data_IF_258801059830
#
_entry.id   IF_258801059830
#
_cell.length_a   1.000
_cell.length_b   1.000
_cell.length_c   1.000
_cell.angle_alpha   90.00
_cell.angle_beta   90.00
_cell.angle_gamma   90.00
#
_symmetry.space_group_name_H-M   'P 1'
#
loop_
_entity.id
_entity.type
_entity.pdbx_description
1 polymer ?
#
# COMPACT_ATOMS: atom_id res chain seq x y z
N UNK A 1 11.80 6.46 -32.65
CA UNK A 1 11.34 6.03 -30.89
C UNK A 1 10.29 6.69 -30.50
N UNK A 2 8.98 6.51 -31.43
CA UNK A 2 7.66 6.66 -30.82
C UNK A 2 7.02 6.19 -29.50
N UNK A 3 7.04 6.75 -28.65
CA UNK A 3 6.27 6.35 -27.40
C UNK A 3 4.66 6.30 -27.69
N UNK A 4 4.29 4.87 -27.43
CA UNK A 4 2.99 4.35 -27.54
C UNK A 4 2.43 4.81 -26.57
N UNK A 5 1.20 6.02 -27.06
CA UNK A 5 0.54 6.76 -26.21
C UNK A 5 -0.79 5.47 -25.87
N UNK A 6 -0.56 5.08 -24.61
CA UNK A 6 -1.42 4.20 -24.16
C UNK A 6 -2.75 5.25 -23.69
N UNK A 7 -3.45 5.09 -24.31
CA UNK A 7 -4.46 6.12 -23.84
C UNK A 7 -5.20 5.27 -22.87
N UNK A 8 -5.52 6.14 -22.04
CA UNK A 8 -5.88 5.47 -20.31
C UNK A 8 -7.57 5.50 -20.92
N UNK A 9 -7.27 3.70 -20.86
CA UNK A 9 -9.16 3.70 -21.05
C UNK A 9 -9.89 3.45 -19.79
N UNK A 10 -10.39 4.85 -19.71
CA UNK A 10 -11.21 5.22 -18.68
C UNK A 10 -12.49 4.19 -18.10
N UNK A 11 -12.01 3.74 -17.34
CA UNK A 11 -12.57 2.36 -16.90
C UNK A 11 -14.56 2.95 -16.54
N UNK A 12 -14.94 2.23 -17.69
CA UNK A 12 -16.63 2.52 -17.86
C UNK A 12 -17.00 2.18 -16.67
N UNK A 13 -17.24 1.65 -15.89
CA UNK A 13 -17.05 1.31 -14.43
C UNK A 13 -17.00 2.70 -13.37
N UNK A 14 -16.48 3.04 -13.57
CA UNK A 14 -16.16 4.54 -13.13
C UNK A 14 -17.19 5.69 -13.54
N UNK A 15 -17.25 5.63 -14.71
CA UNK A 15 -18.51 6.70 -15.38
C UNK A 15 -19.70 6.25 -14.90
N UNK A 16 -20.15 5.46 -14.40
CA UNK A 16 -21.31 4.39 -14.22
C UNK A 16 -21.75 4.77 -13.27
N UNK A 17 -20.58 5.01 -12.17
CA UNK A 17 -20.83 5.37 -10.90
C UNK A 17 -21.03 7.11 -10.68
N UNK A 18 -20.53 7.73 -11.58
CA UNK A 18 -20.89 9.21 -11.48
C UNK A 18 -22.49 9.44 -12.53
N UNK A 19 -22.54 9.17 -13.01
CA UNK A 19 -23.91 8.87 -13.80
C UNK A 19 -24.97 8.98 -12.81
N UNK A 20 -24.35 7.36 -11.87
CA UNK A 20 -25.45 6.70 -10.88
C UNK A 20 -25.80 8.22 -9.74
N UNK A 21 -24.14 8.25 -9.24
CA UNK A 21 -24.39 9.36 -8.02
C UNK A 21 -25.29 10.83 -8.37
N UNK A 22 -24.83 11.09 -9.68
CA UNK A 22 -25.57 12.23 -10.81
C UNK A 22 -26.83 12.42 -10.62
N UNK A 23 -27.54 11.27 -11.03
CA UNK A 23 -28.85 10.80 -10.78
C UNK A 23 -29.60 10.84 -9.48
N UNK A 24 -28.68 10.33 -8.62
CA UNK A 24 -29.40 10.33 -7.35
C UNK A 24 -29.33 11.73 -6.94
N UNK A 25 -28.18 12.79 -6.97
CA UNK A 25 -27.84 14.16 -6.29
C UNK A 25 -29.37 14.83 -7.52
N UNK A 26 -29.24 14.52 -8.55
CA UNK A 26 -30.85 15.02 -9.13
C UNK A 26 -32.25 15.01 -9.17
N UNK A 27 -32.34 13.46 -8.71
CA UNK A 27 -33.73 13.40 -7.98
C UNK A 27 -33.77 13.59 -6.56
N UNK A 28 -33.06 14.15 -6.09
CA UNK A 28 -32.99 14.52 -4.16
C UNK A 28 -33.22 16.15 -4.67
N UNK A 29 -32.53 16.68 -5.29
CA UNK A 29 -32.86 17.67 -5.79
C UNK A 29 -34.06 18.24 -6.38
N UNK A 30 -35.04 17.70 -7.35
CA UNK A 30 -36.39 17.56 -8.09
C UNK A 30 -36.95 17.43 -7.15
N UNK A 31 -36.85 16.39 -6.03
CA UNK A 31 -38.16 16.24 -4.77
C UNK A 31 -37.63 17.63 -4.16
N UNK A 32 -36.55 18.28 -3.73
CA UNK A 32 -36.26 19.53 -2.76
C UNK A 32 -37.23 20.56 -3.60
N UNK A 33 -37.41 20.69 -4.70
CA UNK A 33 -37.47 21.42 -5.81
C UNK A 33 -39.50 21.37 -5.80
N UNK A 34 -39.33 20.19 -5.98
CA UNK A 34 -41.06 19.95 -5.94
C UNK A 34 -42.24 20.14 -4.55
N UNK A 35 -41.06 19.79 -3.21
CA UNK A 35 -42.06 19.74 -1.86
C UNK A 35 -41.39 21.33 -1.16
N UNK A 36 -40.67 21.90 -1.63
CA UNK A 36 -40.26 22.91 -0.79
C UNK A 36 -40.44 23.96 -1.29
N UNK A 37 -39.56 24.20 -2.47
CA UNK A 37 -39.17 25.47 -3.47
C UNK A 37 -40.35 26.18 -3.89
N UNK A 38 -41.32 24.94 -5.28
CA UNK A 38 -42.38 25.42 -5.70
C UNK A 38 -43.23 26.11 -4.77
N UNK A 39 -43.88 25.19 -3.51
CA UNK A 39 -44.97 25.66 -2.75
C UNK A 39 -44.50 27.50 -1.93
N UNK A 40 -43.65 27.26 -1.54
CA UNK A 40 -42.20 28.51 -0.80
C UNK A 40 -42.61 29.70 -1.83
N UNK A 41 -42.13 29.49 -3.31
CA UNK A 41 -42.16 30.46 -4.06
C UNK A 41 -43.83 30.74 -4.37
N UNK A 42 -44.83 29.82 -4.62
CA UNK A 42 -46.13 30.13 -5.26
C UNK A 42 -46.66 31.62 -3.87
N UNK A 43 -46.30 30.41 -2.39
CA UNK A 43 -46.41 31.39 -1.50
C UNK A 43 -46.11 32.85 -1.24
N UNK A 44 -44.87 33.01 -1.75
CA UNK A 44 -44.11 34.70 -1.33
C UNK A 44 -44.83 35.21 -2.84
N UNK A 45 -45.35 35.01 -3.67
CA UNK A 45 -45.44 35.43 -5.03
C UNK A 45 -47.06 35.99 -4.94
N UNK A 46 -47.68 35.50 -3.90
CA UNK A 46 -49.57 35.54 -3.17
C UNK A 46 -49.19 36.86 -2.70
N UNK A 47 -48.37 36.70 -1.48
CA UNK A 47 -48.46 37.24 -0.20
C UNK A 47 -47.41 38.78 -0.53
N UNK A 48 -46.97 38.59 -1.98
CA UNK A 48 -46.32 40.25 -2.03
C UNK A 48 -47.60 41.05 -2.83
N UNK A 49 -48.40 40.34 -3.66
CA UNK A 49 -49.75 40.79 -4.38
C UNK A 49 -50.72 41.16 -3.62
N UNK A 50 -50.83 40.46 -2.21
CA UNK A 50 -51.81 40.79 -1.17
C UNK A 50 -50.83 41.93 -0.41
N UNK A 51 -50.01 42.17 0.27
CA UNK A 51 -49.49 43.14 0.82
C UNK A 51 -47.69 43.42 0.71
N UNK A 52 -47.82 44.56 -0.61
CA UNK A 52 -46.20 44.72 -0.78
C UNK A 52 -45.54 45.04 0.05
N UNK A 53 -46.08 46.16 1.16
CA UNK A 53 -44.96 46.66 1.89
C UNK A 53 -44.79 45.47 2.98
N UNK A 54 -45.03 45.11 3.85
CA UNK A 54 -44.38 43.38 4.33
C UNK A 54 -43.84 42.55 3.83
N UNK A 55 -44.34 42.54 2.74
CA UNK A 55 -43.86 41.12 1.95
C UNK A 55 -41.80 41.52 1.67
N UNK A 56 -41.86 42.88 1.25
CA UNK A 56 -40.85 44.05 0.84
C UNK A 56 -39.75 44.14 1.80
N UNK A 57 -40.28 44.45 3.01
CA UNK A 57 -39.86 44.40 4.51
C UNK A 57 -39.22 43.08 4.81
N UNK A 58 -39.81 42.12 4.64
CA UNK A 58 -39.42 40.19 5.07
C UNK A 58 -38.16 40.42 4.18
N UNK A 59 -38.45 40.10 2.59
CA UNK A 59 -37.35 40.10 1.67
C UNK A 59 -36.12 40.62 2.53
N UNK A 60 -36.15 42.28 2.19
CA UNK A 60 -34.71 42.69 2.63
C UNK A 60 -34.40 42.45 4.23
N UNK A 61 -35.26 41.82 5.22
CA UNK A 61 -35.38 41.77 6.59
C UNK A 61 -34.28 40.25 6.09
N UNK A 62 -35.02 39.43 5.39
CA UNK A 62 -34.54 38.03 5.11
C UNK A 62 -33.01 37.95 3.99
N UNK A 63 -32.48 38.69 3.62
CA UNK A 63 -31.55 39.01 2.86
C UNK A 63 -30.67 39.09 3.10
N UNK A 64 -30.86 40.56 4.60
CA UNK A 64 -29.65 40.98 4.94
C UNK A 64 -29.10 39.91 6.77
N UNK A 65 -30.70 39.20 7.02
CA UNK A 65 -29.89 38.26 7.78
C UNK A 65 -29.64 36.76 7.39
N UNK A 66 -29.69 36.99 5.73
CA UNK A 66 -28.87 35.53 5.20
C UNK A 66 -27.41 35.90 5.54
N UNK A 67 -26.70 37.04 5.28
CA UNK A 67 -25.59 37.65 5.47
C UNK A 67 -24.81 37.05 6.28
N UNK A 68 -24.64 37.29 7.27
CA UNK A 68 -24.63 37.17 8.91
C UNK A 68 -24.80 35.63 9.43
N UNK A 69 -25.52 34.77 8.72
CA UNK A 69 -25.79 33.21 8.46
C UNK A 69 -24.96 32.52 7.82
N UNK A 70 -24.64 33.24 6.79
CA UNK A 70 -23.80 32.47 5.73
C UNK A 70 -22.56 32.23 6.17
N UNK A 71 -21.87 33.72 6.87
CA UNK A 71 -21.14 34.33 7.45
C UNK A 71 -20.38 33.43 9.01
N UNK A 72 -21.34 33.33 9.64
CA UNK A 72 -21.09 32.08 10.57
C UNK A 72 -21.06 29.81 10.04
N UNK A 73 -22.04 30.31 8.69
CA UNK A 73 -21.86 28.84 8.69
C UNK A 73 -20.62 28.75 7.64
N UNK A 74 -19.90 29.65 6.87
CA UNK A 74 -18.84 29.51 6.29
C UNK A 74 -17.45 29.64 7.13
N UNK A 75 -17.53 30.33 8.14
CA UNK A 75 -16.50 30.63 9.27
C UNK A 75 -16.61 29.36 10.33
N UNK A 76 -17.37 28.61 10.76
CA UNK A 76 -17.87 27.39 11.59
C UNK A 76 -17.04 26.31 10.53
N UNK A 77 -17.65 26.14 8.85
CA UNK A 77 -16.56 25.24 8.47
C UNK A 77 -15.16 25.39 8.24
N UNK A 78 -14.89 26.50 7.86
CA UNK A 78 -13.60 26.71 8.11
C UNK A 78 -12.82 26.46 8.98
N UNK A 79 -13.20 26.61 10.12
CA UNK A 79 -12.89 26.11 11.58
C UNK A 79 -12.53 24.63 11.36
N UNK A 80 -14.00 23.64 11.19
CA UNK A 80 -13.51 22.65 11.36
C UNK A 80 -12.82 22.23 10.44
N UNK A 81 -12.58 22.65 9.20
CA UNK A 81 -11.71 22.25 8.08
C UNK A 81 -10.25 22.31 8.66
N UNK A 82 -9.98 23.50 8.91
CA UNK A 82 -8.94 23.46 9.71
C UNK A 82 -8.05 22.48 10.80
N UNK A 83 -9.22 21.99 11.95
CA UNK A 83 -8.87 21.19 12.56
C UNK A 83 -8.36 20.14 11.87
N UNK A 84 -9.67 20.06 10.85
CA UNK A 84 -9.64 18.28 10.38
C UNK A 84 -7.85 18.16 9.78
N UNK A 85 -7.64 19.30 9.22
CA UNK A 85 -6.16 19.45 8.51
C UNK A 85 -5.15 19.53 9.75
N UNK A 86 -5.06 20.10 10.43
CA UNK A 86 -4.13 20.02 11.84
C UNK A 86 -3.78 18.90 12.22
N UNK A 87 -5.27 18.23 13.09
CA UNK A 87 -5.29 17.15 13.10
C UNK A 87 -4.38 15.76 12.63
N UNK A 88 -4.98 15.67 10.80
CA UNK A 88 -4.46 15.11 9.73
C UNK A 88 -2.81 15.24 9.49
N UNK A 89 -2.37 16.57 9.74
CA UNK A 89 -0.68 16.82 9.44
C UNK A 89 -0.35 16.44 10.75
N UNK A 90 -0.93 16.61 12.39
CA UNK A 90 -0.25 16.25 13.01
C UNK A 90 -0.12 14.51 13.51
N UNK A 91 -0.64 13.69 12.76
CA UNK A 91 -1.19 12.48 12.98
C UNK A 91 0.10 12.02 11.86
N UNK A 92 0.30 12.35 10.74
CA UNK A 92 1.03 11.64 9.64
C UNK A 92 2.50 12.56 10.26
N UNK A 93 2.52 13.42 10.76
CA UNK A 93 3.86 13.85 11.55
C UNK A 93 4.08 12.81 12.71
N UNK A 94 3.43 12.79 13.85
CA UNK A 94 3.36 11.87 14.88
C UNK A 94 3.77 10.25 14.33
N UNK A 95 2.85 9.69 12.94
CA UNK A 95 3.94 8.41 12.43
C UNK A 95 4.41 8.53 11.95
N UNK A 96 5.39 9.69 11.34
CA UNK A 96 6.63 9.60 10.27
C UNK A 96 7.48 9.49 11.67
N UNK A 97 7.66 9.84 13.02
CA UNK A 97 8.76 10.09 13.91
C UNK A 97 8.79 8.43 14.37
N UNK A 98 7.72 8.07 14.81
CA UNK A 98 7.58 6.33 14.84
C UNK A 98 8.26 5.59 14.25
N UNK A 99 7.64 5.64 12.75
CA UNK A 99 8.48 4.84 12.20
C UNK A 99 10.05 5.31 11.87
N UNK A 100 10.39 6.58 11.60
CA UNK A 100 11.58 6.50 11.61
C UNK A 100 12.17 6.00 12.99
N UNK A 101 11.83 6.11 14.65
CA UNK A 101 12.40 6.10 15.74
C UNK A 101 12.31 4.40 15.81
N UNK A 102 11.37 3.56 15.28
CA UNK A 102 11.79 2.14 14.62
C UNK A 102 12.56 1.89 13.69
N UNK A 103 12.95 2.13 12.61
CA UNK A 103 14.04 1.91 11.54
C UNK A 103 14.92 2.16 12.32
N UNK A 104 15.17 3.61 12.77
CA UNK A 104 17.01 3.30 14.06
C UNK A 104 16.72 2.14 14.81
N UNK A 105 15.72 2.14 15.88
CA UNK A 105 16.53 1.17 16.39
C UNK A 105 16.34 -0.18 16.06
N UNK A 106 15.58 -0.60 15.11
CA UNK A 106 16.01 -1.90 14.10
C UNK A 106 16.77 -2.13 13.50
N UNK A 107 17.90 -0.97 12.63
CA UNK A 107 19.10 -1.02 12.81
C UNK A 107 20.21 -0.87 13.21
N UNK A 108 19.84 -0.50 14.68
CA UNK A 108 21.01 -0.52 15.40
C UNK A 108 20.91 -2.18 16.16
N UNK A 109 19.34 -2.61 16.27
CA UNK A 109 19.54 -4.14 16.66
C UNK A 109 20.38 -4.99 15.65
N UNK A 110 19.81 -5.06 14.61
CA UNK A 110 20.58 -5.62 13.35
C UNK A 110 22.03 -5.56 13.38
N UNK A 111 22.50 -4.16 13.72
CA UNK A 111 24.14 -4.00 13.87
C UNK A 111 24.99 -4.59 14.92
N UNK A 112 24.26 -4.76 16.32
CA UNK A 112 24.44 -5.88 17.01
C UNK A 112 24.55 -7.12 16.74
N UNK A 113 23.78 -7.44 16.28
CA UNK A 113 23.27 -8.88 15.47
C UNK A 113 24.44 -9.22 14.66
N UNK A 114 24.76 -8.20 14.17
CA UNK A 114 25.73 -8.77 12.68
C UNK A 114 26.95 -8.52 13.49
N UNK A 115 27.38 -7.21 14.71
CA UNK A 115 28.82 -7.40 15.65
C UNK A 115 28.71 -9.14 16.65
N UNK A 116 27.45 -9.59 16.63
CA UNK A 116 27.65 -10.92 17.52
C UNK A 116 27.80 -11.61 16.82
N UNK A 117 26.80 -12.15 15.29
CA UNK A 117 27.10 -12.83 14.19
C UNK A 117 28.58 -13.08 14.36
N UNK A 118 29.73 -12.30 13.92
CA UNK A 118 31.12 -12.77 13.59
C UNK A 118 32.27 -13.33 14.57
N UNK A 119 31.91 -13.09 15.62
CA UNK A 119 32.85 -14.20 16.81
C UNK A 119 32.30 -15.63 17.00
N UNK A 120 30.60 -15.23 16.99
CA UNK A 120 30.04 -16.67 17.03
C UNK A 120 30.01 -17.63 15.58
N UNK A 121 30.34 -17.12 14.75
CA UNK A 121 30.54 -17.67 13.10
C UNK A 121 32.00 -18.28 13.46
N UNK A 122 32.86 -17.32 13.94
CA UNK A 122 34.47 -17.56 14.23
C UNK A 122 34.27 -19.05 15.04
N UNK A 123 33.62 -18.63 16.39
CA UNK A 123 34.03 -19.79 17.61
C UNK A 123 33.50 -21.18 16.47
N UNK A 124 31.74 -20.81 16.09
CA UNK A 124 31.14 -22.59 15.41
C UNK A 124 32.38 -23.33 14.45
N UNK A 125 33.09 -22.12 13.41
CA UNK A 125 33.79 -23.22 12.23
C UNK A 125 35.09 -23.52 13.30
N UNK A 126 35.84 -22.54 14.21
CA UNK A 126 36.68 -23.31 14.91
C UNK A 126 36.71 -24.49 16.10
N UNK A 127 35.50 -24.56 16.68
CA UNK A 127 34.88 -25.49 17.36
C UNK A 127 35.04 -27.02 16.16
N UNK A 128 34.01 -26.72 14.99
CA UNK A 128 34.28 -27.40 14.01
C UNK A 128 35.43 -28.06 13.53
N UNK A 129 36.53 -27.06 12.92
CA UNK A 129 37.55 -27.28 12.66
C UNK A 129 38.48 -28.51 13.63
N UNK A 130 38.44 -28.16 15.06
CA UNK A 130 39.09 -28.67 16.48
C UNK A 130 38.74 -29.88 16.38
N UNK A 131 36.83 -30.56 16.10
CA UNK A 131 36.14 -31.01 16.30
C UNK A 131 36.79 -32.70 15.33
N UNK A 132 36.89 -31.70 13.82
CA UNK A 132 37.45 -32.65 12.68
C UNK A 132 38.60 -33.16 12.98
N UNK A 133 39.66 -32.10 14.04
CA UNK A 133 41.08 -32.27 14.05
C UNK A 133 40.94 -33.52 15.09
N UNK A 134 40.57 -33.58 15.93
CA UNK A 134 40.03 -34.42 17.07
C UNK A 134 40.22 -35.68 16.88
N UNK A 135 38.67 -35.95 15.46
CA UNK A 135 38.13 -37.24 14.96
C UNK A 135 39.77 -37.40 14.18
N UNK A 136 40.20 -36.81 14.12
CA UNK A 136 41.32 -37.29 12.62
C UNK A 136 42.60 -37.93 13.21
N UNK A 137 42.91 -36.95 14.65
CA UNK A 137 44.14 -37.62 15.34
C UNK A 137 43.58 -38.74 16.38
N UNK A 138 42.57 -39.09 16.61
CA UNK A 138 42.02 -40.56 17.34
C UNK A 138 42.37 -41.59 16.06
N UNK A 139 41.55 -41.28 15.00
CA UNK A 139 41.62 -42.76 13.83
C UNK A 139 43.34 -42.81 13.02
N UNK A 140 44.08 -41.61 12.88
CA UNK A 140 45.42 -41.95 12.22
C UNK A 140 46.92 -41.47 12.46
N UNK A 141 46.34 -41.47 14.44
CA UNK A 141 47.56 -40.95 15.54
C UNK A 141 48.35 -39.32 15.01
N UNK A 142 48.64 -39.28 16.26
CA UNK A 142 48.55 -37.28 16.09
C UNK A 142 49.67 -37.19 15.11
N UNK A 143 50.93 -37.36 14.70
CA UNK A 143 52.30 -37.32 13.76
C UNK A 143 51.29 -37.24 12.48
N UNK A 144 50.43 -38.12 11.79
CA UNK A 144 50.16 -38.48 10.29
C UNK A 144 48.86 -37.29 10.06
N UNK A 145 47.85 -37.25 11.22
CA UNK A 145 46.67 -36.67 11.46
C UNK A 145 46.83 -34.98 11.02
N UNK A 146 47.58 -34.44 11.97
CA UNK A 146 48.15 -32.80 11.80
C UNK A 146 48.51 -32.74 10.25
N UNK A 147 49.66 -33.54 9.95
CA UNK A 147 50.28 -33.29 8.50
C UNK A 147 49.69 -33.03 7.73
N UNK A 148 48.97 -34.37 7.30
CA UNK A 148 47.89 -34.45 6.30
C UNK A 148 46.41 -33.43 6.36
N UNK A 149 46.54 -33.10 7.80
CA UNK A 149 45.20 -32.45 7.55
C UNK A 149 45.84 -30.69 7.25
N UNK A 150 46.57 -29.93 7.56
CA UNK A 150 47.25 -29.15 7.01
C UNK A 150 47.39 -28.78 5.39
N UNK A 151 48.06 -30.17 5.22
CA UNK A 151 48.31 -30.20 3.34
C UNK A 151 47.53 -30.32 2.62
N UNK A 152 46.11 -30.74 2.95
CA UNK A 152 44.56 -31.01 2.70
C UNK A 152 44.28 -29.58 2.65
N UNK A 153 44.08 -28.88 3.69
CA UNK A 153 43.12 -27.26 3.75
C UNK A 153 44.02 -26.47 3.13
N UNK A 154 45.32 -26.96 2.85
CA UNK A 154 46.02 -25.96 2.27
C UNK A 154 45.59 -26.28 0.24
N UNK A 155 45.65 -27.31 0.11
CA UNK A 155 45.14 -27.27 -1.24
C UNK A 155 43.89 -27.10 -1.38
N UNK A 156 42.94 -27.38 -0.60
CA UNK A 156 41.51 -26.79 -0.86
C UNK A 156 41.22 -25.41 -0.77
N UNK A 157 41.88 -24.80 -0.32
CA UNK A 157 42.76 -23.21 -0.16
C UNK A 157 42.94 -22.43 -1.30
N UNK A 158 43.94 -23.48 -2.39
CA UNK A 158 44.69 -22.93 -3.27
C UNK A 158 43.42 -23.80 -4.18
N UNK A 159 43.14 -24.09 -4.24
CA UNK A 159 42.06 -24.90 -5.34
C UNK A 159 40.53 -24.23 -5.75
N UNK A 160 40.07 -22.87 -5.07
CA UNK A 160 39.06 -22.71 -5.19
C UNK A 160 39.64 -20.69 -5.73
N UNK A 161 40.42 -20.57 -6.11
CA UNK A 161 40.69 -19.00 -6.77
C UNK A 161 40.58 -19.87 -8.55
N UNK A 162 39.15 -19.07 -8.49
CA UNK A 162 38.56 -19.56 -10.03
C UNK A 162 39.45 -19.33 -11.39
N UNK A 163 39.36 -19.71 -12.06
CA UNK A 163 38.91 -19.94 -13.61
C UNK A 163 39.33 -18.59 -14.23
N UNK A 164 39.20 -17.39 -14.02
CA UNK A 164 39.35 -16.46 -14.71
C UNK A 164 40.17 -16.13 -15.87
N UNK A 165 40.80 -17.26 -15.98
CA UNK A 165 41.25 -17.88 -17.91
C UNK A 165 40.46 -18.58 -18.32
N UNK A 166 39.47 -18.78 -17.97
CA UNK A 166 38.12 -19.52 -18.46
C UNK A 166 37.38 -19.09 -19.80
N UNK A 167 37.34 -17.29 -19.36
CA UNK A 167 36.56 -16.28 -19.92
C UNK A 167 37.21 -15.76 -21.12
N UNK A 168 38.47 -15.87 -20.83
CA UNK A 168 39.05 -15.27 -22.24
C UNK A 168 39.64 -16.49 -23.33
N UNK A 169 38.36 -17.70 -23.32
CA UNK A 169 38.93 -18.60 -24.01
C UNK A 169 37.94 -18.64 -25.68
N UNK A 170 36.27 -17.58 -25.21
CA UNK A 170 35.17 -17.39 -25.70
C UNK A 170 35.35 -16.36 -26.46
N UNK A 171 35.70 -15.32 -26.76
CA UNK A 171 36.23 -14.22 -27.01
C UNK A 171 36.33 -14.14 -28.61
N UNK A 172 36.99 -15.88 -29.01
CA UNK A 172 37.41 -15.40 -30.53
C UNK A 172 36.78 -16.91 -31.28
N UNK A 173 35.44 -17.00 -31.23
CA UNK A 173 34.47 -17.79 -31.57
C UNK A 173 33.37 -17.19 -32.10
N UNK A 174 33.92 -16.09 -33.32
CA UNK A 174 32.82 -16.17 -34.68
C UNK A 174 31.57 -15.86 -34.30
N UNK A 175 31.55 -14.75 -34.92
CA UNK A 175 30.19 -14.64 -36.25
C UNK A 175 29.65 -15.69 -36.73
N UNK A 176 28.48 -15.85 -36.51
CA UNK A 176 28.02 -16.85 -37.28
C UNK A 176 26.42 -17.22 -36.54
N UNK A 177 25.34 -16.01 -37.50
CA UNK A 177 24.02 -15.73 -36.96
C UNK A 177 23.03 -17.33 -37.07
N UNK A 178 22.46 -17.52 -36.31
CA UNK A 178 20.94 -18.25 -36.30
C UNK A 178 20.35 -18.20 -35.69
N UNK A 179 19.21 -17.42 -35.56
CA UNK A 179 17.65 -17.74 -34.78
C UNK A 179 17.99 -17.76 -33.43
N UNK A 180 16.83 -16.64 -33.04
CA UNK A 180 15.51 -16.70 -32.37
C UNK A 180 14.82 -18.37 -31.71
N UNK A 181 15.18 -18.02 -30.23
CA UNK A 181 14.64 -19.48 -29.84
C UNK A 181 13.85 -18.34 -28.28
N UNK A 182 12.81 -17.74 -28.86
CA UNK A 182 12.05 -17.17 -27.61
C UNK A 182 11.61 -18.62 -27.08
N UNK A 183 12.17 -18.71 -25.76
CA UNK A 183 11.30 -19.81 -24.54
C UNK A 183 9.93 -18.77 -23.84
N UNK A 184 8.68 -18.40 -24.73
CA UNK A 184 7.77 -18.62 -24.00
C UNK A 184 7.46 -19.37 -23.08
N UNK A 185 7.94 -19.31 -21.58
CA UNK A 185 7.00 -19.97 -20.33
C UNK A 185 5.93 -20.05 -19.78
N UNK A 186 5.46 -21.08 -20.90
CA UNK A 186 3.55 -21.41 -20.79
C UNK A 186 3.43 -21.61 -19.20
N UNK A 187 2.83 -20.16 -18.62
CA UNK A 187 2.29 -20.80 -17.44
C UNK A 187 0.79 -21.54 -17.15
N UNK A 188 0.52 -22.69 -16.69
CA UNK A 188 -0.48 -23.97 -16.76
C UNK A 188 -1.37 -22.71 -15.88
N UNK A 189 -2.42 -22.21 -16.42
CA UNK A 189 -4.10 -21.60 -15.79
C UNK A 189 -4.35 -22.66 -14.87
N UNK A 190 -4.00 -23.67 -14.28
CA UNK A 190 -4.51 -24.20 -12.80
C UNK A 190 -5.10 -23.63 -11.52
N UNK A 191 -5.92 -23.41 -11.66
CA UNK A 191 -6.48 -22.65 -9.77
C UNK A 191 -7.79 -21.88 -10.03
N UNK A 192 -8.57 -21.87 -10.89
CA UNK A 192 -10.22 -21.68 -10.30
C UNK A 192 -10.67 -22.29 -8.96
N UNK A 193 -9.68 -21.46 -7.73
CA UNK A 193 -10.49 -21.70 -6.44
C UNK A 193 -11.63 -21.62 -6.20
N UNK A 194 -13.04 -21.86 -6.93
CA UNK A 194 -14.33 -21.62 -6.56
C UNK A 194 -14.40 -21.53 -4.88
N UNK A 195 -14.05 -20.15 -4.25
CA UNK A 195 -14.54 -19.70 -2.70
C UNK A 195 -15.39 -18.56 -2.60
N UNK A 196 -16.41 -18.42 -3.77
CA UNK A 196 -17.27 -17.31 -3.28
C UNK A 196 -18.48 -17.86 -4.25
N UNK A 197 -19.25 -18.03 -2.91
CA UNK A 197 -20.35 -19.33 -2.86
C UNK A 197 -21.02 -19.61 -1.30
N UNK A 198 -20.42 -19.18 -0.41
CA UNK A 198 -21.04 -19.45 1.36
C UNK A 198 -20.49 -18.43 1.76
N UNK A 199 -21.27 -17.27 1.53
CA UNK A 199 -21.45 -16.03 3.19
C UNK A 199 -22.38 -15.27 3.07
N UNK A 200 -23.97 -15.74 2.93
CA UNK A 200 -24.62 -14.52 2.54
C UNK A 200 -25.98 -15.65 2.96
N UNK A 201 -25.50 -16.05 4.52
CA UNK A 201 -27.23 -17.21 5.04
C UNK A 201 -27.25 -16.81 6.51
N UNK A 202 -26.55 -15.88 7.14
CA UNK A 202 -26.32 -15.82 8.47
C UNK A 202 -26.82 -14.31 8.86
N UNK A 203 -27.77 -13.21 8.52
CA UNK A 203 -27.65 -11.95 8.84
C UNK A 203 -29.27 -12.23 9.85
N UNK A 204 -29.88 -12.55 9.24
CA UNK A 204 -31.72 -12.64 9.17
C UNK A 204 -32.21 -13.30 10.17
N UNK A 205 -31.22 -13.61 11.19
CA UNK A 205 -31.84 -14.34 12.82
C UNK A 205 -32.45 -13.39 13.89
N UNK A 206 -31.90 -11.91 14.10
CA UNK A 206 -31.55 -11.19 15.20
C UNK A 206 -32.30 -10.24 14.72
N UNK A 207 -34.27 -10.56 14.68
CA UNK A 207 -34.81 -9.28 15.22
C UNK A 207 -36.35 -10.11 15.98
N UNK A 208 -36.11 -11.10 16.39
CA UNK A 208 -37.35 -11.60 17.34
C UNK A 208 -37.47 -11.61 18.77
N UNK A 209 -36.57 -10.54 19.51
CA UNK A 209 -36.74 -10.73 20.86
C UNK A 209 -36.73 -9.59 21.51
N UNK A 210 -37.28 -8.48 21.38
CA UNK A 210 -37.19 -7.28 22.49
C UNK A 210 -39.21 -6.94 22.23
N UNK A 211 -39.98 -7.55 22.77
CA UNK A 211 -41.12 -7.39 22.69
C UNK A 211 -41.79 -7.99 24.16
N UNK A 212 -41.77 -8.24 25.31
CA UNK A 212 -42.28 -8.07 26.78
C UNK A 212 -42.22 -7.02 27.71
#
# INVERSE_FOLDING_TARGET
MESPYVADEADPDLLSYFDKSAMVVHQSFQRFEQGYARPGMSLLVKSFQTRPVRSTFLAVFAILSLLPLLSFIGFSLFILASFVFFSLAGALLAASIVIMLSGVLLGCTLMILFFISIPLTAFALGAFIAFRLAVRVRSDGYRAGVGGWAQETKNQFYRTAPEEDALKADEDVSHSGSDAVMIIGTIPPDGLDKKSAQEDRDADTIVKSESE
#
